data_IF_147790662477
#
_entry.id   IF_147790662477
#
_cell.length_a   1.000
_cell.length_b   1.000
_cell.length_c   1.000
_cell.angle_alpha   90.00
_cell.angle_beta   90.00
_cell.angle_gamma   90.00
#
_symmetry.space_group_name_H-M   'P 1'
#
loop_
_entity.id
_entity.type
_entity.pdbx_description
1 polymer ?
#
# COMPACT_ATOMS: atom_id res chain seq x y z
N UNK A 1 -39.74 8.13 -5.66
CA UNK A 1 -39.68 8.01 -4.75
C UNK A 1 -38.53 8.75 -3.45
N UNK A 2 -38.39 9.30 -2.52
CA UNK A 2 -37.29 9.40 -1.62
C UNK A 2 -37.64 8.67 -0.13
N UNK A 3 -36.96 7.79 0.30
CA UNK A 3 -36.78 7.12 1.29
C UNK A 3 -35.80 7.56 1.92
N UNK A 4 -36.48 8.47 2.95
CA UNK A 4 -35.76 9.17 4.24
C UNK A 4 -35.82 7.79 5.58
N UNK A 5 -34.45 7.34 5.83
CA UNK A 5 -34.20 6.29 6.73
C UNK A 5 -34.77 6.61 8.07
N UNK A 6 -34.60 8.02 7.99
CA UNK A 6 -34.72 8.60 9.67
C UNK A 6 -36.31 8.58 9.89
N UNK A 7 -37.24 8.00 9.23
CA UNK A 7 -38.67 7.97 9.24
C UNK A 7 -38.83 6.53 9.94
N UNK A 8 -38.16 5.59 9.84
CA UNK A 8 -38.04 3.88 10.04
C UNK A 8 -37.35 3.05 11.04
N UNK A 9 -38.22 2.61 11.35
CA UNK A 9 -37.58 1.93 12.90
C UNK A 9 -37.07 0.29 12.05
N UNK A 10 -36.08 -0.28 12.43
CA UNK A 10 -35.66 -1.44 12.36
C UNK A 10 -35.74 -2.17 10.76
N UNK A 11 -36.53 -3.44 10.34
CA UNK A 11 -37.05 -3.64 8.89
C UNK A 11 -37.84 -2.17 8.37
N UNK A 12 -38.54 -2.14 8.77
CA UNK A 12 -39.35 -1.17 7.88
C UNK A 12 -38.98 -0.43 6.68
N UNK A 13 -37.52 -0.27 6.50
CA UNK A 13 -36.96 0.27 5.58
C UNK A 13 -36.66 -0.65 4.12
N UNK A 14 -36.45 -1.45 4.94
CA UNK A 14 -36.35 -2.80 3.44
C UNK A 14 -37.75 -3.94 3.31
N UNK A 15 -38.79 -3.81 4.06
CA UNK A 15 -40.28 -3.70 3.62
C UNK A 15 -40.55 -2.58 2.90
N UNK A 16 -40.50 -1.45 3.12
CA UNK A 16 -41.27 -0.42 1.98
C UNK A 16 -40.03 -0.41 0.71
N UNK A 17 -39.02 -0.87 0.30
CA UNK A 17 -38.27 -1.11 -0.99
C UNK A 17 -38.60 -2.45 -1.47
N UNK A 18 -39.07 -3.59 -0.74
CA UNK A 18 -39.60 -4.79 -1.19
C UNK A 18 -41.10 -4.49 -2.00
N UNK A 19 -41.75 -3.32 -1.37
CA UNK A 19 -42.86 -2.63 -1.83
C UNK A 19 -42.79 -2.33 -3.37
N UNK A 20 -41.81 -1.92 -4.04
CA UNK A 20 -41.62 -1.60 -5.31
C UNK A 20 -40.28 -1.74 -6.05
N UNK A 21 -39.71 -2.82 -5.72
CA UNK A 21 -38.57 -3.67 -6.28
C UNK A 21 -38.83 -4.83 -6.33
N UNK A 22 -38.36 -5.42 -7.34
CA UNK A 22 -38.15 -7.20 -7.56
C UNK A 22 -36.75 -7.68 -8.13
N UNK A 23 -36.43 -8.56 -7.15
CA UNK A 23 -35.08 -9.45 -7.16
C UNK A 23 -35.00 -10.62 -8.20
N UNK A 24 -35.99 -10.80 -9.11
CA UNK A 24 -35.90 -12.03 -9.66
C UNK A 24 -36.73 -12.88 -9.11
N UNK A 25 -36.53 -14.45 -9.30
CA UNK A 25 -37.19 -14.78 -8.95
C UNK A 25 -36.78 -15.59 -7.87
N UNK A 26 -35.60 -15.49 -6.90
CA UNK A 26 -35.18 -15.94 -5.91
C UNK A 26 -35.01 -15.12 -5.02
N UNK A 27 -34.66 -15.40 -4.14
CA UNK A 27 -34.73 -14.75 -2.59
C UNK A 27 -34.08 -13.33 -2.65
N UNK A 28 -34.25 -11.99 -2.04
CA UNK A 28 -34.15 -10.82 -2.56
C UNK A 28 -32.29 -10.60 -1.98
N UNK A 29 -32.15 -11.28 -0.91
CA UNK A 29 -30.91 -11.71 -0.42
C UNK A 29 -29.54 -12.12 -0.93
N UNK A 30 -29.98 -12.97 -2.28
CA UNK A 30 -29.55 -13.56 -3.29
C UNK A 30 -28.82 -12.21 -4.23
N UNK A 31 -29.52 -11.13 -4.06
CA UNK A 31 -29.40 -10.17 -5.07
C UNK A 31 -28.39 -9.37 -4.24
N UNK A 32 -27.06 -9.29 -5.30
CA UNK A 32 -26.14 -8.00 -4.56
C UNK A 32 -26.38 -6.69 -3.99
N UNK A 33 -27.46 -6.40 -5.29
CA UNK A 33 -27.94 -4.65 -4.66
C UNK A 33 -28.90 -4.54 -3.58
N UNK A 34 -29.86 -5.95 -3.46
CA UNK A 34 -30.43 -6.08 -1.61
C UNK A 34 -29.42 -5.97 -0.94
N UNK A 35 -28.34 -6.65 -0.96
CA UNK A 35 -27.35 -6.86 0.44
C UNK A 35 -26.91 -5.48 0.32
N UNK A 36 -26.64 -4.49 -0.44
CA UNK A 36 -25.81 -3.27 -0.20
C UNK A 36 -26.64 -2.44 0.15
N UNK A 37 -28.32 -2.58 0.00
CA UNK A 37 -29.32 -1.84 0.43
C UNK A 37 -29.42 -2.11 1.84
N UNK A 38 -29.59 -3.33 2.21
CA UNK A 38 -29.13 -3.89 3.20
C UNK A 38 -28.25 -3.14 4.33
N UNK A 39 -27.15 -3.46 3.97
CA UNK A 39 -26.01 -3.22 4.80
C UNK A 39 -25.69 -1.74 5.30
N UNK A 40 -26.52 -0.36 4.08
CA UNK A 40 -26.16 0.65 4.46
C UNK A 40 -27.21 1.05 5.49
N UNK A 41 -28.35 0.66 5.19
CA UNK A 41 -29.65 0.60 6.44
C UNK A 41 -29.11 0.38 7.51
N UNK A 42 -28.40 -0.58 7.74
CA UNK A 42 -27.98 -1.28 9.16
C UNK A 42 -26.99 -0.91 9.45
N UNK A 43 -25.95 0.01 8.74
CA UNK A 43 -24.71 0.49 9.12
C UNK A 43 -24.18 1.40 7.74
N UNK A 44 -24.79 2.30 7.58
CA UNK A 44 -24.22 3.20 6.52
C UNK A 44 -23.41 4.39 6.86
N UNK A 45 -23.11 4.19 8.32
CA UNK A 45 -22.09 5.24 9.24
C UNK A 45 -20.59 4.57 8.95
N UNK A 46 -20.70 3.14 8.89
CA UNK A 46 -19.65 2.35 9.09
C UNK A 46 -18.32 2.92 8.46
N UNK A 47 -18.32 3.57 6.69
CA UNK A 47 -17.77 4.00 6.16
C UNK A 47 -17.85 5.43 6.04
N UNK A 48 -18.36 6.19 6.85
CA UNK A 48 -18.45 7.52 6.95
C UNK A 48 -16.81 8.29 7.30
N UNK A 49 -16.97 9.06 6.39
CA UNK A 49 -15.16 9.72 7.22
C UNK A 49 -15.66 10.76 8.36
N UNK A 50 -14.63 10.03 9.48
CA UNK A 50 -14.79 10.89 10.83
C UNK A 50 -14.08 12.32 10.13
N UNK A 51 -14.98 13.79 11.25
CA UNK A 51 -14.42 14.93 10.74
C UNK A 51 -12.63 15.18 11.21
N UNK A 52 -11.95 14.36 11.94
CA UNK A 52 -10.54 14.84 12.32
C UNK A 52 -9.62 14.32 11.19
N UNK A 53 -10.53 13.27 10.12
CA UNK A 53 -9.72 12.68 9.32
C UNK A 53 -9.88 13.35 8.27
N UNK A 54 -10.50 14.44 7.56
CA UNK A 54 -11.34 15.12 6.95
C UNK A 54 -10.27 16.00 5.81
N UNK A 55 -9.69 16.10 4.62
CA UNK A 55 -8.48 15.66 4.11
C UNK A 55 -7.91 17.80 4.14
N UNK A 56 -9.38 18.65 4.41
CA UNK A 56 -9.06 19.83 4.28
C UNK A 56 -8.74 20.73 5.42
N UNK A 57 -8.62 19.68 6.92
CA UNK A 57 -7.89 19.64 8.16
C UNK A 57 -6.12 19.46 7.84
N UNK A 58 -6.11 18.86 6.87
CA UNK A 58 -4.18 18.06 7.25
C UNK A 58 -3.30 19.11 5.63
N UNK A 59 -2.50 19.25 6.22
CA UNK A 59 -1.43 19.78 5.24
C UNK A 59 -0.21 18.76 5.28
N UNK A 60 0.86 19.24 4.23
CA UNK A 60 2.37 18.28 3.88
C UNK A 60 3.76 19.78 4.95
N UNK A 61 4.03 19.39 5.81
CA UNK A 61 4.94 19.72 5.99
C UNK A 61 6.15 19.93 5.65
N UNK A 62 6.86 20.84 4.60
CA UNK A 62 7.84 20.90 3.59
C UNK A 62 9.07 19.83 4.22
N UNK A 63 10.03 19.24 4.00
CA UNK A 63 10.83 18.86 4.65
C UNK A 63 12.07 19.69 4.55
N UNK A 64 12.89 19.50 5.54
CA UNK A 64 14.01 20.39 5.81
C UNK A 64 15.50 19.02 5.51
N UNK A 65 15.97 20.04 4.49
CA UNK A 65 16.96 19.36 3.33
C UNK A 65 16.39 18.35 2.97
N UNK A 66 16.99 18.90 1.18
CA UNK A 66 17.67 17.68 0.48
C UNK A 66 18.61 17.11 0.33
N UNK A 67 19.42 16.37 0.88
CA UNK A 67 20.21 15.81 0.91
C UNK A 67 20.30 15.06 -0.52
N UNK A 68 21.13 15.75 -1.27
CA UNK A 68 20.93 14.92 -2.61
C UNK A 68 21.96 13.50 -3.24
N UNK A 69 21.29 12.41 -3.52
CA UNK A 69 21.34 11.21 -2.91
C UNK A 69 22.81 11.25 -3.60
N UNK A 70 23.67 10.50 -3.02
CA UNK A 70 25.29 10.54 -3.43
C UNK A 70 25.24 9.40 -3.99
N UNK A 71 25.54 9.38 -5.18
CA UNK A 71 26.27 8.06 -6.06
C UNK A 71 27.20 7.35 -5.61
N UNK A 72 27.16 6.33 -5.47
CA UNK A 72 28.30 5.88 -5.61
C UNK A 72 29.00 4.58 -6.60
N UNK A 73 29.86 5.35 -7.34
CA UNK A 73 30.47 4.71 -8.77
C UNK A 73 31.37 3.44 -8.29
N UNK A 74 30.86 2.60 -9.56
CA UNK A 74 31.71 1.55 -9.21
C UNK A 74 31.31 0.32 -8.63
N UNK A 75 29.63 0.29 -8.17
CA UNK A 75 29.01 -0.99 -7.56
C UNK A 75 28.55 -1.28 -8.88
N UNK A 76 28.04 -2.92 -8.74
CA UNK A 76 27.58 -3.02 -9.75
C UNK A 76 25.45 -3.05 -9.66
N UNK A 77 25.25 -2.81 -8.59
CA UNK A 77 23.88 -1.78 -8.35
C UNK A 77 24.11 -1.33 -7.22
N UNK A 78 22.93 -0.46 -7.18
CA UNK A 78 22.93 0.34 -5.44
C UNK A 78 21.07 0.26 -5.20
N UNK A 79 20.97 0.75 -3.88
CA UNK A 79 19.81 0.80 -3.12
C UNK A 79 19.31 2.56 -2.98
N UNK A 80 18.23 2.82 -3.05
CA UNK A 80 17.70 3.84 -2.77
C UNK A 80 16.76 3.31 -1.58
N UNK A 81 16.64 3.97 -0.31
CA UNK A 81 15.73 4.08 1.11
C UNK A 81 14.32 5.05 0.84
N UNK A 82 13.83 3.99 1.17
CA UNK A 82 12.07 5.00 1.22
C UNK A 82 11.70 4.38 2.78
N UNK A 83 11.31 5.36 3.20
CA UNK A 83 11.03 5.14 5.05
C UNK A 83 9.26 4.62 4.87
N UNK A 84 9.04 3.54 5.60
CA UNK A 84 7.47 3.44 5.97
C UNK A 84 7.47 3.76 7.16
N UNK A 85 6.48 5.08 7.13
CA UNK A 85 6.07 5.76 8.62
C UNK A 85 4.81 5.35 9.13
N UNK A 86 4.51 6.01 10.77
CA UNK A 86 3.19 6.09 11.12
C UNK A 86 2.94 7.46 11.54
N UNK A 87 2.08 8.06 11.04
CA UNK A 87 1.93 9.35 11.14
C UNK A 87 1.64 9.78 12.28
N UNK A 88 0.54 8.97 12.86
CA UNK A 88 0.19 9.67 13.96
C UNK A 88 0.92 9.24 15.26
N UNK A 89 2.05 8.61 15.34
CA UNK A 89 2.69 8.79 16.56
C UNK A 89 4.71 9.22 15.35
N UNK A 90 4.14 10.34 14.63
CA UNK A 90 5.25 10.96 14.19
C UNK A 90 6.79 10.06 13.69
N UNK A 91 6.62 8.98 13.40
CA UNK A 91 7.57 7.87 13.97
C UNK A 91 7.69 7.31 12.75
N UNK A 92 9.36 6.70 11.97
CA UNK A 92 9.57 5.85 11.36
C UNK A 92 9.53 4.40 11.58
N UNK A 93 8.71 3.34 11.58
CA UNK A 93 8.69 1.95 11.20
C UNK A 93 9.46 1.45 10.73
N UNK A 94 10.19 1.61 9.17
CA UNK A 94 11.01 0.44 8.88
C UNK A 94 11.28 1.30 7.65
N UNK A 95 12.62 0.82 6.84
CA UNK A 95 13.26 1.14 5.65
C UNK A 95 12.73 0.28 4.70
N UNK A 96 12.40 0.24 3.18
CA UNK A 96 12.40 -0.03 2.17
C UNK A 96 13.52 -0.09 1.23
N UNK A 97 14.47 -1.17 0.80
CA UNK A 97 15.40 -0.90 -0.03
C UNK A 97 15.23 -1.62 -1.23
N UNK A 98 15.49 -0.44 -2.03
CA UNK A 98 15.13 -0.40 -3.39
C UNK A 98 16.04 -0.53 -4.87
N UNK A 99 16.26 -1.62 -5.31
CA UNK A 99 17.34 -1.58 -5.84
C UNK A 99 17.68 -0.31 -7.05
N UNK A 100 19.01 -0.24 -7.72
CA UNK A 100 18.49 0.80 -8.37
C UNK A 100 20.47 0.14 -9.23
N UNK A 101 20.09 0.85 -10.91
CA UNK A 101 21.36 0.88 -11.40
C UNK A 101 22.57 1.24 -11.23
N UNK A 102 23.70 0.86 -11.95
CA UNK A 102 24.76 1.63 -11.56
C UNK A 102 25.33 3.52 -11.61
N UNK A 103 23.52 3.82 -12.75
CA UNK A 103 23.19 4.97 -12.84
C UNK A 103 22.00 5.35 -12.43
N UNK A 104 21.59 4.82 -11.09
CA UNK A 104 20.06 5.20 -10.72
C UNK A 104 19.21 5.10 -11.25
N UNK A 105 19.18 4.28 -12.06
CA UNK A 105 18.54 3.77 -13.06
C UNK A 105 17.10 2.77 -12.64
N UNK A 106 15.85 2.50 -12.67
CA UNK A 106 14.94 1.53 -12.08
C UNK A 106 15.49 0.48 -11.86
N UNK A 107 14.63 -0.56 -11.45
CA UNK A 107 14.97 -1.52 -10.79
C UNK A 107 14.88 -2.16 -12.62
N UNK A 108 13.77 -2.43 -13.14
CA UNK A 108 13.05 -2.55 -14.44
C UNK A 108 14.95 -2.56 -15.50
N UNK A 109 15.21 -1.73 -15.46
CA UNK A 109 16.74 -1.31 -16.09
C UNK A 109 18.05 -1.89 -15.62
N UNK A 110 18.05 -2.59 -14.36
CA UNK A 110 18.98 -2.92 -13.70
C UNK A 110 18.61 -4.07 -14.11
N UNK A 111 17.36 -4.89 -13.86
CA UNK A 111 17.01 -6.39 -14.15
C UNK A 111 17.18 -6.60 -15.62
N UNK A 112 17.15 -5.45 -16.59
CA UNK A 112 17.63 -5.82 -18.06
C UNK A 112 18.80 -5.49 -18.41
N UNK A 113 19.78 -5.03 -17.89
CA UNK A 113 20.76 -5.03 -18.70
C UNK A 113 21.72 -6.62 -17.50
N UNK A 114 20.74 -7.25 -16.77
CA UNK A 114 21.49 -8.72 -16.51
C UNK A 114 21.14 -9.64 -17.22
N UNK A 115 21.70 -11.24 -18.06
CA UNK A 115 21.28 -11.76 -18.87
C UNK A 115 20.25 -13.03 -17.59
N UNK A 116 19.59 -13.27 -18.49
CA UNK A 116 18.12 -13.77 -18.10
C UNK A 116 17.95 -14.97 -17.07
N UNK A 117 19.32 -15.80 -17.21
CA UNK A 117 19.72 -17.28 -16.74
C UNK A 117 20.43 -16.20 -15.27
N UNK A 118 21.01 -15.23 -15.17
CA UNK A 118 21.65 -15.01 -13.85
C UNK A 118 20.61 -14.03 -13.54
N UNK A 119 19.73 -13.39 -13.65
CA UNK A 119 18.63 -12.69 -12.81
C UNK A 119 18.50 -13.03 -11.20
N UNK A 120 18.01 -14.77 -11.35
CA UNK A 120 18.23 -14.63 -9.68
C UNK A 120 18.93 -14.91 -8.78
N UNK A 121 20.09 -15.54 -9.05
CA UNK A 121 21.40 -15.09 -8.70
C UNK A 121 22.06 -13.61 -8.23
N UNK A 122 21.92 -13.14 -9.08
CA UNK A 122 22.02 -11.46 -8.98
C UNK A 122 21.16 -10.85 -8.32
N UNK A 123 19.87 -11.00 -7.85
CA UNK A 123 18.87 -10.46 -7.27
C UNK A 123 19.17 -10.91 -5.91
N UNK A 124 19.79 -12.03 -5.46
CA UNK A 124 20.05 -12.26 -4.21
C UNK A 124 21.22 -11.44 -3.71
N UNK A 125 22.29 -11.76 -4.41
CA UNK A 125 23.67 -11.39 -4.12
C UNK A 125 23.94 -9.75 -3.76
N UNK A 126 22.95 -8.82 -4.79
CA UNK A 126 22.92 -7.64 -4.69
C UNK A 126 22.01 -7.07 -3.39
N UNK A 127 21.63 -8.51 -2.40
CA UNK A 127 21.51 -7.65 -1.27
C UNK A 127 22.51 -7.41 -0.49
N UNK A 128 23.38 -7.96 -0.57
CA UNK A 128 24.99 -7.36 0.39
C UNK A 128 25.25 -6.05 0.14
N UNK A 129 24.65 -5.48 -0.96
CA UNK A 129 24.61 -3.72 -1.00
C UNK A 129 24.01 -3.19 -0.40
N UNK A 130 22.31 -3.48 0.19
CA UNK A 130 21.72 -3.19 0.94
C UNK A 130 21.99 -3.15 2.47
N UNK A 131 22.28 -4.41 2.67
CA UNK A 131 22.65 -4.63 3.88
C UNK A 131 24.08 -3.61 4.50
N UNK A 132 24.96 -3.66 3.44
CA UNK A 132 26.49 -3.07 3.87
C UNK A 132 25.42 -1.70 3.44
N UNK A 133 25.20 -0.38 2.80
CA UNK A 133 24.49 0.84 3.24
C UNK A 133 23.23 0.86 4.23
N UNK A 134 22.50 -0.01 4.98
CA UNK A 134 21.91 0.10 5.83
C UNK A 134 23.06 -0.43 7.17
N UNK A 135 23.95 -0.68 6.67
CA UNK A 135 25.17 -0.79 8.25
C UNK A 135 25.71 0.60 8.21
N UNK A 136 25.81 0.91 7.26
CA UNK A 136 26.17 2.79 7.13
C UNK A 136 25.49 3.63 7.64
N UNK A 137 24.37 3.26 7.47
CA UNK A 137 23.26 4.02 7.93
C UNK A 137 22.67 4.11 9.84
N UNK A 138 22.67 5.28 10.27
CA UNK A 138 22.21 5.35 11.51
C UNK A 138 20.67 4.84 11.64
N UNK A 139 20.27 3.31 11.51
CA UNK A 139 19.22 2.94 11.01
C UNK A 139 18.16 2.87 12.47
N UNK A 140 19.77 2.51 13.54
CA UNK A 140 18.97 2.41 15.27
C UNK A 140 18.32 1.10 14.78
N UNK A 141 17.33 0.41 15.73
CA UNK A 141 16.36 -0.62 15.69
C UNK A 141 15.24 -0.78 15.18
N UNK A 142 16.05 0.18 13.69
CA UNK A 142 14.28 0.31 12.47
C UNK A 142 14.72 -1.18 11.62
N UNK A 143 13.25 -1.57 11.54
CA UNK A 143 13.99 -2.79 10.02
C UNK A 143 13.83 -2.30 8.82
N UNK A 144 14.68 -3.13 8.09
CA UNK A 144 14.90 -3.47 6.84
C UNK A 144 13.87 -4.10 5.86
N UNK A 145 13.42 -3.88 5.26
CA UNK A 145 12.57 -4.70 4.48
C UNK A 145 13.54 -4.59 2.60
N UNK A 146 13.84 -5.59 2.71
CA UNK A 146 14.13 -5.93 1.11
C UNK A 146 13.30 -6.89 -0.17
N UNK A 147 13.68 -6.61 -1.14
CA UNK A 147 12.39 -7.41 -2.12
C UNK A 147 13.51 -8.06 -3.28
N UNK A 148 13.01 -9.82 -2.80
CA UNK A 148 13.36 -10.91 -3.57
C UNK A 148 12.49 -11.53 -4.27
N UNK A 149 13.05 -11.96 -6.06
CA UNK A 149 11.34 -12.81 -6.13
C UNK A 149 11.77 -14.27 -5.94
N UNK A 150 10.62 -14.26 -5.70
CA UNK A 150 10.49 -16.08 -5.08
C UNK A 150 11.45 -17.37 -5.48
N UNK A 151 11.68 -17.05 -6.96
CA UNK A 151 13.22 -17.78 -7.22
C UNK A 151 14.43 -17.54 -7.06
N UNK A 152 14.73 -16.11 -6.73
CA UNK A 152 15.75 -15.67 -6.17
C UNK A 152 16.42 -16.87 -4.49
N UNK A 153 15.32 -16.88 -4.37
CA UNK A 153 15.15 -17.94 -2.43
C UNK A 153 15.85 -19.61 -3.09
N UNK A 154 15.43 -20.22 -3.71
CA UNK A 154 16.01 -21.06 -4.25
C UNK A 154 16.61 -22.20 -5.22
N UNK A 155 16.81 -20.80 -6.40
CA UNK A 155 17.43 -21.28 -7.30
C UNK A 155 18.62 -20.45 -7.56
N UNK A 156 19.73 -20.48 -7.09
CA UNK A 156 20.96 -19.91 -6.95
C UNK A 156 22.13 -20.95 -7.64
#
# INVERSE_FOLDING_TARGET
>A
RILDLRLFETDGALEEILRFSTFGVTEPVNDRMFRLLSAFIADGGRYCLPEPLQPSRWMMMPASGTAAPQHLPGQPCQFALQAMVEPAKTRVSSFEALIRSPTGGSPVEMFAAIAAEDRYRFDLESKAYAFALAGQLPLGKHQLAINLLPGSLYHH
#
